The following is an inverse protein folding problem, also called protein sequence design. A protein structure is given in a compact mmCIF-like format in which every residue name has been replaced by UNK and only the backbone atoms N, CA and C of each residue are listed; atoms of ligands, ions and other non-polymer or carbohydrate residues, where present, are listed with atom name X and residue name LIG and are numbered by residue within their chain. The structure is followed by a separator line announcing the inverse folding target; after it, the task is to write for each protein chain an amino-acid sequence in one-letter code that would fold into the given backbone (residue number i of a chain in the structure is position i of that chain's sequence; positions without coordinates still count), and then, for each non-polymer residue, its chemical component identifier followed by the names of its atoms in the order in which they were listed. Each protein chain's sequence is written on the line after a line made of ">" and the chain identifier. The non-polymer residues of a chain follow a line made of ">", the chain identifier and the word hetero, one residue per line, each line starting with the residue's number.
data_IF_716795212885
#
_entry.id   IF_716795212885
#
_cell.length_a   1.000
_cell.length_b   1.000
_cell.length_c   1.000
_cell.angle_alpha   90.00
_cell.angle_beta   90.00
_cell.angle_gamma   90.00
#
_symmetry.space_group_name_H-M   'P 1'
#
loop_
_entity.id
_entity.type
_entity.pdbx_description
1 polymer ?
#
# COMPACT_ATOMS: atom_id res chain seq x y z
N UNK A 1 -9.36 -51.65 8.56
CA UNK A 1 -9.38 -50.30 9.87
C UNK A 1 -8.70 -49.58 9.78
N UNK A 2 -9.06 -48.93 8.18
CA UNK A 2 -8.14 -47.31 8.48
C UNK A 2 -8.78 -46.60 8.99
N UNK A 3 -8.35 -45.91 10.01
CA UNK A 3 -9.15 -44.35 10.30
C UNK A 3 -8.88 -43.51 9.17
N UNK A 4 -10.58 -43.53 8.98
CA UNK A 4 -10.88 -42.10 8.04
C UNK A 4 -10.49 -40.79 9.40
N UNK A 5 -9.24 -40.31 8.76
CA UNK A 5 -9.12 -38.94 9.13
C UNK A 5 -10.11 -37.78 8.94
N UNK A 6 -11.12 -37.33 9.93
CA UNK A 6 -11.68 -36.45 9.98
C UNK A 6 -10.73 -35.08 9.31
N UNK A 7 -10.71 -34.42 8.32
CA UNK A 7 -10.10 -33.11 7.89
C UNK A 7 -10.80 -32.23 9.14
N UNK A 8 -10.69 -31.70 9.66
CA UNK A 8 -11.00 -30.93 10.93
C UNK A 8 -11.03 -29.74 9.06
N UNK A 9 -12.04 -28.65 9.44
CA UNK A 9 -11.99 -27.83 8.29
C UNK A 9 -11.64 -26.62 8.87
N UNK A 10 -10.04 -26.39 8.20
CA UNK A 10 -9.90 -24.95 8.24
C UNK A 10 -10.13 -23.99 8.73
N UNK A 11 -11.03 -23.96 9.94
CA UNK A 11 -11.30 -22.67 10.59
C UNK A 11 -10.12 -21.20 11.18
N UNK A 12 -9.62 -21.18 9.27
CA UNK A 12 -8.68 -20.45 9.34
C UNK A 12 -9.25 -19.04 9.59
N UNK A 13 -9.57 -18.45 10.20
CA UNK A 13 -9.56 -16.97 10.62
C UNK A 13 -8.93 -15.97 9.75
N UNK A 14 -10.47 -15.90 8.36
CA UNK A 14 -9.90 -15.65 7.32
C UNK A 14 -9.23 -13.58 7.44
N UNK A 15 -7.89 -14.12 7.30
CA UNK A 15 -6.82 -12.68 7.23
C UNK A 15 -7.40 -11.29 6.59
N UNK A 16 -8.41 -11.03 5.52
CA UNK A 16 -8.98 -9.77 5.27
C UNK A 16 -9.89 -9.69 6.29
N UNK A 17 -11.01 -10.33 6.73
CA UNK A 17 -11.69 -10.26 7.44
C UNK A 17 -10.97 -9.71 8.89
N UNK A 18 -10.03 -10.23 9.41
CA UNK A 18 -9.67 -9.98 10.91
C UNK A 18 -8.88 -8.34 10.60
N UNK A 19 -8.16 -7.91 9.47
CA UNK A 19 -7.94 -6.93 9.05
C UNK A 19 -9.20 -5.32 9.08
N UNK A 20 -10.37 -5.95 8.29
CA UNK A 20 -11.61 -5.16 8.73
C UNK A 20 -11.86 -4.69 9.98
N UNK A 21 -12.02 -6.06 10.58
CA UNK A 21 -12.17 -5.55 12.16
C UNK A 21 -11.33 -4.91 12.63
N UNK A 22 -10.41 -5.28 12.40
CA UNK A 22 -9.17 -4.65 13.34
C UNK A 22 -8.75 -2.50 13.22
N UNK A 23 -9.21 -2.36 11.96
CA UNK A 23 -9.17 -1.14 11.59
C UNK A 23 -10.34 -0.53 11.86
N UNK A 24 -11.67 -0.91 11.89
CA UNK A 24 -13.23 -0.58 12.33
C UNK A 24 -13.18 -0.45 13.66
N UNK A 25 -12.63 -1.43 14.29
CA UNK A 25 -12.48 -1.52 16.59
C UNK A 25 -11.81 0.25 16.45
N UNK A 26 -10.30 -0.19 15.87
CA UNK A 26 -9.75 0.84 16.33
C UNK A 26 -10.02 1.92 16.11
N UNK A 27 -10.65 2.45 14.95
CA UNK A 27 -11.21 3.84 14.55
C UNK A 27 -12.48 3.88 15.12
N UNK A 28 -12.85 3.14 15.56
CA UNK A 28 -14.42 3.11 16.18
C UNK A 28 -13.76 3.50 18.22
N UNK A 29 -13.04 2.59 18.52
CA UNK A 29 -12.47 3.07 19.94
C UNK A 29 -11.89 4.37 20.10
N UNK A 30 -11.49 4.83 18.55
CA UNK A 30 -10.65 6.39 18.96
C UNK A 30 -11.34 7.34 18.51
N UNK A 31 -13.46 7.47 17.89
CA UNK A 31 -14.06 8.29 18.12
C UNK A 31 -14.50 8.36 19.10
N UNK A 32 -15.06 7.05 20.11
CA UNK A 32 -15.39 7.42 21.49
C UNK A 32 -14.85 7.79 22.77
N UNK A 33 -13.43 7.23 22.34
CA UNK A 33 -12.15 8.21 23.12
C UNK A 33 -12.29 9.38 23.44
N UNK A 34 -12.22 10.37 21.80
CA UNK A 34 -12.03 11.45 21.31
C UNK A 34 -12.87 11.89 21.63
N UNK A 35 -13.96 11.29 21.77
CA UNK A 35 -15.75 12.19 21.92
C UNK A 35 -15.79 12.02 23.67
N UNK A 36 -15.62 11.26 24.53
CA UNK A 36 -15.37 11.29 25.82
C UNK A 36 -14.71 12.46 26.74
N UNK A 37 -13.63 12.49 25.65
CA UNK A 37 -12.27 13.47 26.14
C UNK A 37 -13.22 15.20 25.71
N UNK A 38 -13.58 14.68 24.33
CA UNK A 38 -14.57 16.52 24.24
C UNK A 38 -15.58 16.72 25.24
N UNK A 39 -15.97 15.79 25.82
CA UNK A 39 -17.88 15.85 26.56
C UNK A 39 -17.54 16.09 28.03
N UNK A 40 -16.96 15.70 28.63
CA UNK A 40 -16.61 15.18 30.15
C UNK A 40 -15.75 15.38 30.68
N UNK A 41 -14.25 15.34 30.30
CA UNK A 41 -13.54 14.48 31.26
C UNK A 41 -12.14 15.75 30.97
N UNK A 42 -12.07 16.17 29.45
CA UNK A 42 -10.57 16.97 29.40
C UNK A 42 -8.97 16.35 29.89
N UNK A 43 -9.19 14.79 30.00
CA UNK A 43 -8.18 14.26 30.87
C UNK A 43 -7.05 13.37 29.56
N UNK A 44 -5.81 14.38 30.01
CA UNK A 44 -4.62 13.86 28.96
C UNK A 44 -4.69 12.57 28.47
N UNK A 45 -4.68 11.54 29.39
CA UNK A 45 -4.69 10.05 29.06
C UNK A 45 -5.58 9.48 27.91
N UNK A 46 -6.95 10.12 28.04
CA UNK A 46 -7.81 10.01 27.01
C UNK A 46 -7.51 10.33 25.44
N UNK A 47 -7.33 11.40 25.39
CA UNK A 47 -6.57 11.87 24.49
C UNK A 47 -5.42 11.10 23.71
N UNK A 48 -4.44 10.82 24.22
CA UNK A 48 -3.52 9.96 24.05
C UNK A 48 -3.88 8.83 23.71
N UNK A 49 -4.84 8.03 24.46
CA UNK A 49 -5.32 6.72 23.94
C UNK A 49 -5.63 6.94 22.79
N UNK A 50 -6.78 7.90 22.58
CA UNK A 50 -7.35 8.20 21.06
C UNK A 50 -6.76 7.95 19.84
N UNK A 51 -5.44 9.25 20.15
CA UNK A 51 -3.94 9.42 19.31
C UNK A 51 -3.55 7.86 18.82
N UNK A 52 -3.33 6.83 19.98
CA UNK A 52 -3.00 5.90 19.45
C UNK A 52 -3.41 4.90 18.66
N UNK A 53 -4.89 4.89 19.51
CA UNK A 53 -5.68 3.83 18.36
C UNK A 53 -5.51 4.78 17.11
N UNK A 54 -5.20 5.33 16.70
CA UNK A 54 -5.79 6.07 15.49
C UNK A 54 -4.33 5.97 14.46
N UNK A 55 -3.15 6.16 15.43
CA UNK A 55 -2.23 5.49 14.71
C UNK A 55 -2.29 3.88 14.63
N UNK A 56 -2.33 3.01 15.70
CA UNK A 56 -2.68 1.65 15.12
C UNK A 56 -3.41 1.28 14.14
N UNK A 57 -4.33 1.77 13.33
CA UNK A 57 -5.43 1.69 12.25
C UNK A 57 -3.83 1.95 11.33
N UNK A 58 -3.92 3.25 11.24
CA UNK A 58 -2.82 3.46 10.08
C UNK A 58 -1.76 2.51 9.96
N UNK A 59 -1.49 2.19 10.83
CA UNK A 59 -0.45 0.66 11.02
C UNK A 59 -1.28 -0.35 10.07
N UNK A 60 -2.07 -0.85 10.66
CA UNK A 60 -3.29 -1.91 10.17
C UNK A 60 -3.16 -2.04 8.67
N UNK A 61 -3.37 -0.60 7.80
CA UNK A 61 -3.24 -0.22 6.95
C UNK A 61 -1.93 -0.87 5.87
N UNK A 62 -0.93 -0.02 6.76
CA UNK A 62 0.22 -0.27 5.46
C UNK A 62 0.78 -1.84 5.96
N UNK A 63 0.36 -2.81 7.20
CA UNK A 63 0.51 -4.14 6.93
C UNK A 63 -0.47 -5.03 5.80
N UNK A 64 -1.56 -4.30 5.84
CA UNK A 64 -2.50 -4.87 4.80
C UNK A 64 -1.44 -4.56 2.87
N UNK A 65 -1.16 -3.10 3.12
CA UNK A 65 -0.21 -2.93 1.85
C UNK A 65 0.45 -3.61 1.91
N UNK A 66 1.48 -4.67 2.31
CA UNK A 66 2.58 -5.23 2.52
C UNK A 66 2.33 -6.42 2.09
N UNK A 67 1.13 -7.03 2.41
CA UNK A 67 0.58 -8.46 2.21
C UNK A 67 0.43 -8.64 0.46
N UNK A 68 -0.30 -7.25 0.26
CA UNK A 68 -0.81 -7.05 -1.03
C UNK A 68 0.46 -7.14 -2.02
N UNK A 69 1.23 -6.48 -1.38
CA UNK A 69 2.82 -6.45 -2.52
C UNK A 69 3.70 -7.99 -2.89
N UNK A 70 3.34 -8.60 -1.41
CA UNK A 70 3.91 -10.16 -1.14
C UNK A 70 3.11 -11.00 -1.91
N UNK A 71 1.87 -10.76 -1.28
CA UNK A 71 0.97 -11.82 -2.79
C UNK A 71 1.05 -11.25 -4.41
N UNK A 72 1.24 -10.15 -5.06
CA UNK A 72 1.13 -9.71 -6.26
C UNK A 72 2.70 -9.89 -6.84
N UNK A 73 3.50 -10.02 -5.89
CA UNK A 73 5.45 -9.77 -6.52
C UNK A 73 5.50 -11.15 -6.80
N UNK A 74 6.59 -11.08 -6.93
CA UNK A 74 7.36 -12.77 -8.01
C UNK A 74 8.18 -13.00 -6.94
N UNK A 75 8.66 -13.99 -6.81
CA UNK A 75 9.49 -14.73 -5.42
C UNK A 75 10.99 -13.78 -5.98
N UNK A 76 11.48 -12.91 -7.62
CA UNK A 76 12.62 -12.72 -7.80
C UNK A 76 12.37 -11.06 -7.28
N UNK A 77 11.55 -10.39 -7.32
CA UNK A 77 10.67 -9.18 -7.04
C UNK A 77 11.28 -8.98 -5.47
N UNK A 78 11.68 -7.66 -5.33
CA UNK A 78 11.75 -6.96 -3.98
C UNK A 78 11.15 -5.90 -3.53
N UNK A 79 10.97 -5.86 -3.10
CA UNK A 79 10.02 -4.80 -2.45
C UNK A 79 10.16 -4.23 -0.68
N UNK A 80 10.67 -2.97 -0.59
CA UNK A 80 10.53 -2.28 0.48
C UNK A 80 10.19 -1.16 0.67
N UNK A 81 9.66 -0.75 1.86
CA UNK A 81 9.29 0.71 2.68
C UNK A 81 10.44 1.67 2.61
N UNK A 82 9.86 2.57 2.12
CA UNK A 82 11.54 3.49 1.84
C UNK A 82 10.89 4.94 2.79
N UNK A 83 9.83 5.00 3.21
CA UNK A 83 9.18 6.10 4.00
C UNK A 83 7.84 5.95 4.87
N UNK A 84 7.28 7.15 5.48
CA UNK A 84 6.30 6.64 5.97
C UNK A 84 4.96 5.96 5.85
N UNK A 85 4.59 5.97 3.98
CA UNK A 85 3.76 5.69 3.45
C UNK A 85 4.31 5.60 1.77
N UNK A 86 5.34 5.31 1.65
CA UNK A 86 6.68 5.20 0.49
C UNK A 86 6.77 3.46 0.34
N UNK A 87 6.86 2.80 -0.50
CA UNK A 87 6.87 1.87 -0.92
C UNK A 87 7.70 1.21 -2.60
N UNK A 88 8.97 1.03 -2.65
CA UNK A 88 9.57 0.76 -3.91
C UNK A 88 9.25 -0.80 -4.16
N UNK A 89 9.53 -1.18 -5.54
CA UNK A 89 9.13 -2.34 -5.65
C UNK A 89 10.51 -2.50 -6.86
N UNK A 90 11.15 -3.14 -7.11
CA UNK A 90 12.34 -3.51 -7.91
C UNK A 90 12.03 -4.98 -8.93
N UNK A 91 11.60 -4.88 -9.52
CA UNK A 91 11.16 -5.91 -10.92
C UNK A 91 11.89 -6.39 -11.64
N UNK A 92 12.41 -8.17 -10.97
CA UNK A 92 13.49 -8.71 -11.47
C UNK A 92 13.39 -9.35 -13.30
N UNK A 93 14.22 -9.19 -14.45
CA UNK A 93 13.56 -9.31 -15.39
C UNK A 93 12.67 -9.06 -16.08
N UNK A 94 12.11 -7.87 -16.17
CA UNK A 94 10.63 -7.40 -15.86
C UNK A 94 10.51 -6.35 -17.63
N UNK A 95 9.95 -6.27 -18.56
CA UNK A 95 9.95 -5.06 -19.24
C UNK A 95 9.37 -3.97 -18.97
N UNK A 96 9.19 -2.55 -19.06
CA UNK A 96 7.95 -1.92 -18.79
C UNK A 96 6.94 -2.09 -19.33
N UNK A 97 6.50 -2.89 -19.78
CA UNK A 97 4.85 -3.41 -19.70
C UNK A 97 4.58 -4.28 -19.08
N UNK A 98 4.98 -4.75 -19.02
CA UNK A 98 5.16 -5.92 -17.40
C UNK A 98 4.86 -5.72 -16.36
N UNK A 99 5.80 -4.33 -16.33
CA UNK A 99 5.85 -3.70 -15.05
C UNK A 99 4.70 -2.53 -14.38
N UNK A 100 3.95 -2.34 -15.67
CA UNK A 100 2.70 -1.69 -16.22
C UNK A 100 2.03 -2.37 -15.15
N UNK A 101 1.96 -3.24 -16.22
CA UNK A 101 0.60 -4.76 -15.39
C UNK A 101 0.96 -5.00 -14.27
N UNK A 102 1.99 -5.06 -13.62
CA UNK A 102 2.22 -5.47 -12.07
C UNK A 102 1.95 -4.44 -11.29
N UNK A 103 2.08 -3.61 -11.57
CA UNK A 103 1.98 -2.25 -10.51
C UNK A 103 0.00 -2.48 -11.10
N UNK A 104 -0.21 -2.15 -11.93
CA UNK A 104 -1.93 -2.29 -11.98
C UNK A 104 -2.43 -3.44 -11.44
N UNK A 105 -1.92 -4.40 -11.52
CA UNK A 105 -2.45 -5.31 -10.33
C UNK A 105 -2.44 -4.79 -9.04
N UNK A 106 -1.40 -4.61 -8.64
CA UNK A 106 -1.37 -3.93 -6.80
C UNK A 106 -2.20 -3.13 -6.81
N UNK A 107 -2.73 -1.93 -7.56
CA UNK A 107 -3.31 -1.07 -7.52
C UNK A 107 -5.31 -1.51 -7.52
N UNK A 108 -5.53 -2.56 -8.08
CA UNK A 108 -6.66 -3.01 -8.34
C UNK A 108 -6.92 -3.68 -6.63
N UNK A 109 -5.15 -4.77 -6.61
CA UNK A 109 -5.96 -5.21 -5.45
C UNK A 109 -5.73 -4.76 -3.65
N UNK A 110 -5.34 -3.68 -4.09
CA UNK A 110 -5.19 -2.90 -2.93
C UNK A 110 -6.63 -2.00 -2.67
N UNK A 111 -7.05 -1.43 -3.91
CA UNK A 111 -8.59 -0.72 -4.22
C UNK A 111 -9.62 -1.53 -3.60
N UNK A 112 -9.71 -2.80 -3.84
CA UNK A 112 -10.84 -3.75 -3.61
C UNK A 112 -10.65 -4.69 -2.24
N UNK A 113 -9.86 -3.99 -1.08
CA UNK A 113 -9.27 -4.76 0.34
C UNK A 113 -10.41 -3.99 0.77
N UNK A 114 -11.24 -5.05 1.94
CA UNK A 114 -12.97 -4.33 2.58
C UNK A 114 -12.41 -3.25 3.63
N UNK A 115 -11.52 -2.76 3.59
CA UNK A 115 -10.82 -2.13 4.91
C UNK A 115 -11.79 -1.11 5.15
N UNK A 116 -12.15 -0.70 3.87
CA UNK A 116 -12.48 1.20 4.02
C UNK A 116 -13.68 0.94 2.61
N UNK A 117 -14.32 2.09 2.29
CA UNK A 117 -15.94 1.90 1.22
C UNK A 117 -14.92 1.96 -0.21
N UNK A 118 -15.31 1.51 -1.36
CA UNK A 118 -14.38 1.18 -2.36
C UNK A 118 -13.61 2.79 -2.75
N UNK A 119 -12.26 3.15 -3.44
CA UNK A 119 -12.07 4.23 -3.40
C UNK A 119 -11.72 5.09 -2.42
N UNK A 120 -11.92 4.85 -1.40
CA UNK A 120 -11.51 5.46 -0.42
C UNK A 120 -10.43 5.38 0.12
N UNK A 121 -9.39 3.92 -0.22
CA UNK A 121 -7.81 3.59 0.09
C UNK A 121 -7.61 3.51 -1.77
N UNK A 122 -6.49 4.12 -1.55
CA UNK A 122 -5.75 4.17 -3.23
C UNK A 122 -4.51 3.90 -3.33
N UNK A 123 -3.65 3.56 -4.12
CA UNK A 123 -2.15 3.69 -4.15
C UNK A 123 -2.02 4.40 -6.01
N UNK A 124 -1.27 5.36 -5.56
CA UNK A 124 -0.44 5.77 -6.75
C UNK A 124 1.02 5.30 -7.30
N UNK A 125 1.14 4.78 -8.48
CA UNK A 125 2.26 4.14 -8.45
C UNK A 125 3.24 4.57 -10.07
N UNK A 126 4.15 4.63 -9.16
CA UNK A 126 5.51 5.18 -10.47
C UNK A 126 6.34 4.29 -11.43
N UNK A 127 6.17 3.81 -12.75
CA UNK A 127 6.69 2.54 -12.78
C UNK A 127 8.44 3.79 -13.95
N UNK A 128 9.04 3.08 -14.04
CA UNK A 128 10.44 3.04 -14.50
C UNK A 128 11.09 1.79 -15.18
N UNK A 129 11.66 1.67 -16.51
CA UNK A 129 12.42 1.11 -16.93
C UNK A 129 14.27 0.82 -16.91
N UNK A 130 14.52 -0.36 -16.41
CA UNK A 130 15.79 0.37 -16.33
C UNK A 130 16.46 -0.04 -17.89
N UNK A 131 15.90 -1.13 -19.20
CA UNK A 131 16.35 -1.14 -20.36
C UNK A 131 15.75 0.47 -21.10
N UNK A 132 15.30 1.49 -20.84
CA UNK A 132 14.85 2.51 -21.26
C UNK A 132 16.14 4.14 -20.46
N UNK A 133 16.16 3.81 -19.07
CA UNK A 133 17.15 4.71 -18.57
C UNK A 133 18.24 4.52 -17.97
N UNK A 134 18.81 3.39 -18.61
CA UNK A 134 19.95 3.18 -17.77
C UNK A 134 19.75 2.25 -16.51
N UNK A 135 21.05 1.52 -15.82
CA UNK A 135 21.30 0.84 -14.67
C UNK A 135 20.96 1.57 -13.48
N UNK A 136 21.82 2.95 -13.35
CA UNK A 136 21.73 3.87 -12.41
C UNK A 136 20.61 3.81 -11.07
N UNK A 137 20.67 3.23 -9.79
CA UNK A 137 19.71 2.59 -9.31
C UNK A 137 18.98 4.24 -8.19
N UNK A 138 19.80 5.59 -7.70
CA UNK A 138 19.72 6.62 -7.45
C UNK A 138 18.76 7.09 -8.67
N UNK A 139 19.17 7.33 -10.19
CA UNK A 139 18.38 7.75 -11.31
C UNK A 139 17.02 7.29 -11.77
N UNK A 140 16.94 5.98 -11.70
CA UNK A 140 15.91 5.10 -11.72
C UNK A 140 15.15 5.61 -10.24
N UNK A 141 15.33 5.44 -9.15
CA UNK A 141 14.08 6.21 -7.90
C UNK A 141 13.51 7.04 -8.56
N UNK A 142 14.48 8.04 -8.77
CA UNK A 142 14.08 9.83 -9.01
C UNK A 142 13.31 9.59 -10.13
N UNK A 143 13.38 9.58 -11.27
CA UNK A 143 12.62 9.17 -12.10
C UNK A 143 11.09 8.43 -12.39
N UNK A 144 11.02 6.92 -11.34
CA UNK A 144 9.89 6.57 -10.47
C UNK A 144 9.34 7.76 -9.43
N UNK A 145 9.85 8.28 -9.29
CA UNK A 145 9.03 9.27 -7.92
C UNK A 145 8.38 10.37 -8.95
N UNK A 146 9.40 11.49 -9.96
CA UNK A 146 8.56 11.80 -10.73
C UNK A 146 7.16 11.09 -11.40
N UNK A 147 7.76 10.03 -12.60
CA UNK A 147 6.25 9.12 -12.55
C UNK A 147 5.01 9.11 -11.77
N UNK A 148 4.88 9.11 -10.40
CA UNK A 148 4.74 9.05 -9.11
C UNK A 148 3.77 10.53 -8.95
N UNK A 149 4.84 11.33 -9.09
CA UNK A 149 4.33 12.79 -8.96
C UNK A 149 2.99 13.09 -9.91
N UNK A 150 3.31 12.78 -11.39
CA UNK A 150 2.46 12.79 -12.22
C UNK A 150 0.99 12.05 -12.14
N UNK A 151 1.16 10.98 -11.89
CA UNK A 151 -0.14 9.97 -11.04
C UNK A 151 -1.16 10.83 -10.05
N UNK A 152 -0.16 11.93 -9.49
CA UNK A 152 -0.59 12.39 -8.16
C UNK A 152 -1.13 13.45 -8.74
N UNK A 153 -0.25 14.06 -10.22
CA UNK A 153 -1.11 15.48 -10.28
C UNK A 153 -2.74 15.08 -11.01
N UNK A 154 -2.52 13.70 -11.74
CA UNK A 154 -3.37 13.86 -13.11
C UNK A 154 -4.92 13.04 -12.06
N UNK A 155 -4.74 12.99 -10.83
CA UNK A 155 -5.96 12.22 -9.94
C UNK A 155 -5.44 11.62 -9.09
N UNK A 156 -4.92 10.95 -9.05
CA UNK A 156 -4.38 9.57 -7.97
C UNK A 156 -5.15 8.22 -8.71
N UNK A 157 -4.71 7.41 -7.60
CA UNK A 157 -4.89 6.13 -7.86
C UNK A 157 -5.40 5.53 -9.71
N UNK A 158 -3.25 5.37 -9.60
CA UNK A 158 -3.26 5.23 -11.36
C UNK A 158 -1.68 4.98 -11.29
N UNK A 159 -1.28 4.72 -12.23
CA UNK A 159 -0.15 4.42 -12.93
C UNK A 159 0.24 4.63 -13.89
N UNK A 160 1.56 5.75 -13.85
CA UNK A 160 2.37 6.51 -14.76
C UNK A 160 3.83 5.72 -15.13
N UNK A 161 4.16 5.63 -16.49
CA UNK A 161 5.89 5.75 -16.37
C UNK A 161 5.86 6.89 -17.17
N UNK A 162 7.15 7.45 -16.98
CA UNK A 162 8.05 8.68 -17.28
C UNK A 162 8.18 8.95 -18.43
N UNK A 163 7.36 10.17 -19.04
CA UNK A 163 7.01 10.70 -20.22
C UNK A 163 8.29 10.73 -20.79
N UNK A 164 8.46 10.53 -22.14
CA UNK A 164 10.21 10.83 -22.89
C UNK A 164 10.29 12.68 -23.34
N UNK A 165 9.41 13.24 -22.80
CA UNK A 165 9.43 14.36 -23.21
C UNK A 165 10.85 15.34 -22.37
N UNK A 166 10.72 14.64 -21.07
CA UNK A 166 11.41 15.31 -20.14
C UNK A 166 12.98 15.22 -20.21
N UNK A 167 13.59 14.77 -21.33
CA UNK A 167 14.97 14.28 -21.69
C UNK A 167 15.69 15.00 -22.70
N UNK A 168 14.80 15.76 -23.37
CA UNK A 168 15.38 17.06 -24.49
C UNK A 168 15.50 18.35 -24.31
N UNK A 169 15.77 18.86 -22.73
CA UNK A 169 15.82 20.09 -22.39
C UNK A 169 16.58 20.12 -21.60
N UNK A 170 18.07 19.30 -21.17
CA UNK A 170 18.68 19.68 -20.40
C UNK A 170 20.12 19.36 -21.70
N UNK A 171 20.51 20.23 -22.92
CA UNK A 171 22.02 20.58 -23.47
C UNK A 171 22.67 20.61 -22.38
N UNK A 172 24.22 20.43 -22.50
CA UNK A 172 25.32 20.43 -21.89
C UNK A 172 25.33 21.38 -20.64
#
# INVERSE_FOLDING_TARGET
>A
MSATLTRIPDMALHIPTLLVVSVFIFFLMSLLTFHAWLRETRERPLAYLGGMMLLAAVGVVLVAFSQVLAETLGTKDVFARIGGEEFACLLAATDEQAAVTVAERVRQAFARLPLLEPGLLSVSIGVVSSETRGYDLPRLLSLADEALYDAKHQGRNRVHTVSRSTLELQPD
#
